data_IF_746643548626
#
_entry.id   IF_746643548626
#
_cell.length_a   1.000
_cell.length_b   1.000
_cell.length_c   1.000
_cell.angle_alpha   90.00
_cell.angle_beta   90.00
_cell.angle_gamma   90.00
#
_symmetry.space_group_name_H-M   'P 1'
#
loop_
_entity.id
_entity.type
_entity.pdbx_description
1 polymer ?
#
# COMPACT_ATOMS: atom_id res chain seq x y z
N UNK A 1 -30.29 -41.13 -2.43
CA UNK A 1 -29.20 -40.62 -3.33
C UNK A 1 -28.75 -38.95 -2.96
N UNK A 2 -27.44 -38.39 -2.85
CA UNK A 2 -27.33 -36.84 -2.96
C UNK A 2 -25.81 -37.15 -3.67
N UNK A 3 -25.68 -36.29 -4.26
CA UNK A 3 -24.65 -36.16 -4.96
C UNK A 3 -23.30 -36.17 -4.88
N UNK A 4 -22.53 -36.62 -5.27
CA UNK A 4 -20.92 -36.72 -4.22
C UNK A 4 -20.42 -35.24 -5.11
N UNK A 5 -19.32 -34.69 -4.40
CA UNK A 5 -18.27 -33.45 -4.92
C UNK A 5 -18.93 -32.03 -5.04
N UNK A 6 -19.90 -31.22 -3.91
CA UNK A 6 -19.49 -30.55 -2.66
C UNK A 6 -18.30 -30.11 -2.74
N UNK A 7 -17.43 -30.89 -3.12
CA UNK A 7 -15.52 -30.87 -2.63
C UNK A 7 -14.90 -29.66 -3.37
N UNK A 8 -15.00 -28.56 -2.61
CA UNK A 8 -13.78 -27.82 -2.47
C UNK A 8 -12.21 -27.94 -3.51
N UNK A 9 -12.50 -27.16 -4.48
CA UNK A 9 -11.15 -26.17 -5.09
C UNK A 9 -11.07 -24.95 -5.16
N UNK A 10 -11.33 -24.32 -4.18
CA UNK A 10 -11.07 -23.07 -4.25
C UNK A 10 -9.72 -22.38 -4.84
N UNK A 11 -9.76 -22.58 -6.79
CA UNK A 11 -8.31 -21.92 -7.57
C UNK A 11 -8.69 -20.72 -6.46
N UNK A 12 -7.68 -20.65 -5.77
CA UNK A 12 -6.39 -19.53 -5.33
C UNK A 12 -5.97 -19.94 -6.60
N UNK A 13 -5.90 -18.89 -7.57
CA UNK A 13 -4.67 -18.16 -8.30
C UNK A 13 -3.73 -17.89 -7.97
N UNK A 14 -2.73 -18.34 -7.43
CA UNK A 14 -1.28 -17.94 -6.63
C UNK A 14 -0.48 -17.59 -8.40
N UNK A 15 -1.60 -17.14 -8.43
CA UNK A 15 -0.42 -15.70 -9.53
C UNK A 15 0.86 -15.59 -8.41
N UNK A 16 1.99 -14.98 -8.76
CA UNK A 16 2.74 -14.25 -8.00
C UNK A 16 2.21 -13.01 -7.93
N UNK A 17 1.02 -12.80 -7.13
CA UNK A 17 0.34 -11.48 -7.03
C UNK A 17 1.20 -10.45 -6.47
N UNK A 18 1.80 -9.69 -7.19
CA UNK A 18 2.12 -8.93 -7.02
C UNK A 18 1.06 -8.17 -5.53
N UNK A 19 2.48 -8.21 -4.91
CA UNK A 19 1.66 -7.32 -3.29
C UNK A 19 1.68 -6.26 -3.08
N UNK A 20 0.93 -5.09 -3.10
CA UNK A 20 1.13 -3.55 -2.68
C UNK A 20 1.59 -3.57 -1.55
N UNK A 21 2.52 -2.18 -1.54
CA UNK A 21 3.08 -2.19 0.35
C UNK A 21 2.93 -0.72 -0.06
N UNK A 22 2.36 -0.31 1.44
CA UNK A 22 2.62 1.02 1.83
C UNK A 22 3.87 0.76 2.92
N UNK A 23 4.76 1.76 2.59
CA UNK A 23 5.92 2.44 3.61
C UNK A 23 5.78 3.67 4.22
N UNK A 24 6.10 4.34 4.95
CA UNK A 24 5.62 5.34 5.74
C UNK A 24 7.32 5.84 6.13
N UNK A 25 7.62 6.66 6.00
CA UNK A 25 9.21 7.42 6.43
C UNK A 25 9.04 8.88 6.86
N UNK A 26 9.88 9.07 7.60
CA UNK A 26 10.33 10.62 8.42
C UNK A 26 11.40 11.23 7.28
N UNK A 27 10.82 12.43 7.12
CA UNK A 27 12.30 13.46 5.90
C UNK A 27 11.14 13.76 4.98
N UNK A 28 12.15 14.68 4.09
CA UNK A 28 12.01 15.52 3.13
C UNK A 28 13.04 14.82 2.13
N UNK A 29 12.06 14.07 1.25
CA UNK A 29 12.94 14.16 -0.59
C UNK A 29 12.36 14.94 -1.35
N UNK A 30 13.35 15.31 -2.53
CA UNK A 30 13.05 16.21 -3.19
C UNK A 30 12.05 15.50 -4.32
N UNK A 31 11.25 16.14 -5.14
CA UNK A 31 10.73 15.54 -6.18
C UNK A 31 11.31 14.57 -7.55
N UNK A 32 12.61 15.01 -7.10
CA UNK A 32 13.38 13.86 -8.13
C UNK A 32 13.67 12.12 -7.91
N UNK A 33 13.77 11.95 -6.65
CA UNK A 33 13.67 10.89 -6.50
C UNK A 33 12.59 9.42 -6.50
N UNK A 34 11.60 10.11 -7.06
CA UNK A 34 10.42 9.24 -8.05
C UNK A 34 10.80 8.02 -8.61
N UNK A 35 11.31 8.54 -9.52
CA UNK A 35 12.10 7.35 -10.52
C UNK A 35 13.47 6.20 -9.95
N UNK A 36 13.87 6.79 -8.71
CA UNK A 36 14.54 6.20 -8.74
C UNK A 36 14.37 4.64 -7.75
N UNK A 37 13.27 4.88 -7.26
CA UNK A 37 12.39 4.02 -6.37
C UNK A 37 11.53 3.13 -6.99
N UNK A 38 11.86 2.42 -8.21
CA UNK A 38 11.43 1.61 -9.12
C UNK A 38 9.95 2.05 -9.38
N UNK A 39 9.86 3.17 -9.28
CA UNK A 39 8.20 3.50 -10.17
C UNK A 39 7.22 3.73 -9.10
N UNK A 40 7.47 3.32 -7.65
CA UNK A 40 6.78 3.39 -6.40
C UNK A 40 6.37 4.85 -6.52
N UNK A 41 5.44 5.38 -6.07
CA UNK A 41 4.26 6.39 -6.04
C UNK A 41 5.02 7.05 -4.20
N UNK A 42 5.57 8.25 -4.14
CA UNK A 42 5.91 8.74 -3.17
C UNK A 42 4.61 10.18 -3.12
N UNK A 43 4.27 10.17 -2.36
CA UNK A 43 3.82 11.02 -1.67
C UNK A 43 4.19 12.10 -0.05
N UNK A 44 4.25 13.06 -0.27
CA UNK A 44 5.05 14.06 0.63
C UNK A 44 3.58 14.27 1.60
N UNK A 45 3.68 14.07 2.63
CA UNK A 45 2.29 14.36 3.78
C UNK A 45 3.09 15.83 4.42
N UNK A 46 1.84 16.49 5.04
CA UNK A 46 2.15 17.07 5.85
C UNK A 46 2.51 17.18 7.57
N UNK A 47 3.72 17.82 7.61
CA UNK A 47 4.70 17.10 8.56
C UNK A 47 5.85 16.70 8.51
N UNK A 48 6.36 16.80 6.74
CA UNK A 48 7.42 16.28 6.31
C UNK A 48 8.03 14.48 6.68
N UNK A 49 7.00 13.96 6.50
CA UNK A 49 6.72 12.35 6.37
C UNK A 49 6.77 12.71 4.99
N UNK A 50 6.42 11.41 4.15
CA UNK A 50 6.30 10.27 3.14
C UNK A 50 5.99 9.44 3.07
N UNK A 51 4.60 8.82 1.99
CA UNK A 51 4.67 7.69 1.46
C UNK A 51 4.76 7.09 0.61
N UNK A 52 5.50 5.72 0.66
CA UNK A 52 5.83 5.32 -0.59
C UNK A 52 4.85 4.21 -0.84
N UNK A 53 4.21 3.99 -2.16
CA UNK A 53 3.34 2.84 -2.50
C UNK A 53 3.49 2.91 -3.78
N UNK A 54 3.37 1.08 -3.71
CA UNK A 54 3.58 0.49 -5.44
C UNK A 54 3.32 -1.08 -4.84
N UNK A 55 3.29 -1.83 -5.88
CA UNK A 55 3.19 -3.39 -6.55
C UNK A 55 4.65 -3.91 -6.36
N UNK A 56 5.06 -4.56 -5.02
CA UNK A 56 6.73 -5.50 -5.05
C UNK A 56 6.39 -6.52 -5.29
N UNK A 57 7.01 -7.25 -5.76
CA UNK A 57 6.97 -8.32 -6.67
C UNK A 57 7.94 -9.47 -5.89
N UNK A 58 8.78 -9.17 -5.20
CA UNK A 58 9.24 -9.94 -3.75
C UNK A 58 10.04 -9.31 -2.95
N UNK A 59 10.26 -9.84 -1.53
CA UNK A 59 10.77 -8.90 -0.51
C UNK A 59 12.57 -8.69 -0.52
N UNK A 60 13.21 -8.92 -1.94
CA UNK A 60 14.11 -8.73 -1.95
C UNK A 60 14.32 -7.23 -2.59
N UNK A 61 13.25 -6.98 -3.62
CA UNK A 61 12.58 -5.86 -4.12
C UNK A 61 12.18 -4.63 -2.59
N UNK A 62 11.67 -5.30 -1.92
CA UNK A 62 11.16 -4.62 -0.68
C UNK A 62 12.37 -3.94 -0.20
N UNK A 63 13.14 -5.26 0.50
CA UNK A 63 14.63 -4.83 1.24
C UNK A 63 15.74 -3.79 0.73
N UNK A 64 15.44 -3.87 -0.71
CA UNK A 64 16.10 -3.15 -1.36
C UNK A 64 15.65 -1.38 -1.55
N UNK A 65 14.18 -1.39 -1.65
CA UNK A 65 13.73 0.10 -1.33
C UNK A 65 13.92 0.24 0.26
N UNK A 66 14.28 -0.25 1.42
CA UNK A 66 14.20 0.17 2.42
C UNK A 66 15.60 0.22 2.89
N UNK A 67 16.67 -0.52 2.52
CA UNK A 67 18.06 -0.28 2.24
C UNK A 67 18.28 1.47 1.26
N UNK A 68 17.76 1.86 0.21
CA UNK A 68 17.89 3.12 -0.35
C UNK A 68 16.96 4.34 0.96
N UNK A 69 16.00 3.97 1.28
CA UNK A 69 15.53 4.60 2.59
C UNK A 69 16.53 5.30 4.14
N UNK A 70 16.56 3.71 4.17
CA UNK A 70 18.00 3.91 5.34
C UNK A 70 19.22 4.97 4.66
N UNK A 71 19.97 4.47 3.72
CA UNK A 71 20.89 5.28 3.01
C UNK A 71 20.73 6.59 3.11
N UNK A 72 19.78 7.51 3.14
CA UNK A 72 19.39 8.93 2.66
C UNK A 72 18.90 9.31 4.28
N UNK A 73 19.36 8.81 5.45
CA UNK A 73 18.91 8.72 7.04
C UNK A 73 17.30 9.25 6.89
N UNK A 74 16.71 8.31 6.14
CA UNK A 74 15.13 8.48 6.94
C UNK A 74 15.03 7.75 8.11
N UNK A 75 13.79 8.75 8.45
CA UNK A 75 13.28 7.02 9.71
C UNK A 75 12.12 6.38 8.93
N UNK A 76 12.32 4.98 9.10
CA UNK A 76 11.41 4.46 8.89
C UNK A 76 9.99 4.12 9.41
N UNK A 77 8.98 4.62 9.34
CA UNK A 77 8.03 5.05 10.48
C UNK A 77 6.83 3.69 10.40
N UNK A 78 6.58 2.99 9.24
CA UNK A 78 5.41 1.97 9.57
C UNK A 78 5.91 1.24 8.15
N UNK A 79 5.45 0.09 8.03
CA UNK A 79 5.69 -1.04 6.56
C UNK A 79 4.10 -1.67 6.83
N UNK A 80 3.18 -1.71 5.34
CA UNK A 80 2.11 -1.84 5.48
C UNK A 80 1.90 -2.82 4.29
N UNK A 81 1.31 -4.03 4.34
CA UNK A 81 0.81 -5.19 3.02
C UNK A 81 -0.26 -4.69 3.21
N UNK A 82 -0.72 -3.84 1.45
CA UNK A 82 -2.32 -3.77 1.09
C UNK A 82 -2.69 -4.78 0.56
N UNK A 83 -3.19 -5.41 0.69
CA UNK A 83 -4.21 -6.52 0.15
C UNK A 83 -5.33 -5.76 -0.73
N UNK A 84 -4.89 -5.69 -2.09
CA UNK A 84 -6.15 -4.96 -2.98
C UNK A 84 -7.43 -5.66 -2.44
N UNK A 85 -8.25 -5.29 -1.50
CA UNK A 85 -9.54 -5.47 -1.62
C UNK A 85 -10.01 -4.76 -2.18
N UNK A 86 -10.83 -5.75 -3.14
CA UNK A 86 -11.76 -5.26 -4.08
C UNK A 86 -12.90 -4.50 -3.38
N UNK A 87 -12.93 -3.12 -2.56
CA UNK A 87 -13.61 -3.27 -1.89
C UNK A 87 -14.94 -1.52 -3.05
N UNK A 88 -15.57 -2.60 -3.60
CA UNK A 88 -16.82 -1.51 -4.23
C UNK A 88 -17.42 -0.43 -3.28
N UNK A 89 -17.06 0.74 -4.01
CA UNK A 89 -17.37 2.07 -3.32
C UNK A 89 -19.12 2.32 -3.36
N UNK A 90 -19.82 2.57 -2.02
CA UNK A 90 -20.82 3.03 -1.64
C UNK A 90 -20.78 3.51 -0.88
N UNK A 91 -20.13 4.90 -0.74
CA UNK A 91 -21.12 6.31 -1.16
C UNK A 91 -22.14 6.69 -0.25
N UNK A 92 -21.76 7.81 0.74
CA UNK A 92 -22.80 8.04 1.88
C UNK A 92 -22.59 9.09 2.57
N UNK A 93 -22.12 10.15 2.51
CA UNK A 93 -22.00 11.63 3.16
C UNK A 93 -23.20 11.43 3.71
N UNK A 94 -23.46 11.44 5.26
CA UNK A 94 -24.44 12.07 5.54
C UNK A 94 -23.40 13.67 6.84
N UNK A 95 -23.72 14.77 6.18
CA UNK A 95 -23.15 16.14 6.69
C UNK A 95 -24.95 16.99 7.43
N UNK A 96 -24.76 16.05 8.71
CA UNK A 96 -25.50 16.83 9.38
C UNK A 96 -25.24 17.38 10.19
N UNK A 97 -24.98 18.90 10.01
CA UNK A 97 -24.39 20.40 11.16
C UNK A 97 -25.89 20.32 11.84
N UNK A 98 -25.56 20.67 12.90
CA UNK A 98 -26.72 20.89 14.10
C UNK A 98 -27.48 22.60 13.75
N UNK A 99 -28.37 22.60 13.71
CA UNK A 99 -28.49 24.46 13.65
C UNK A 99 -29.50 24.62 14.67
N UNK A 100 -29.39 24.99 15.96
CA UNK A 100 -29.69 25.73 16.47
C UNK A 100 -30.52 27.00 16.09
N UNK A 101 -31.76 27.31 15.97
CA UNK A 101 -32.17 28.38 16.83
C UNK A 101 -33.65 28.67 16.15
#
# INVERSE_FOLDING_TARGET
MPSPKDEAQNQLSTSPEAKFFEIRVKGQLDSKWSEWLDGLQVKLLDDGEMLLFGPIIDQAALMGVLNKLTRLNLTLLAINEVKGNNKKASNGKSKNKPEEH
#
